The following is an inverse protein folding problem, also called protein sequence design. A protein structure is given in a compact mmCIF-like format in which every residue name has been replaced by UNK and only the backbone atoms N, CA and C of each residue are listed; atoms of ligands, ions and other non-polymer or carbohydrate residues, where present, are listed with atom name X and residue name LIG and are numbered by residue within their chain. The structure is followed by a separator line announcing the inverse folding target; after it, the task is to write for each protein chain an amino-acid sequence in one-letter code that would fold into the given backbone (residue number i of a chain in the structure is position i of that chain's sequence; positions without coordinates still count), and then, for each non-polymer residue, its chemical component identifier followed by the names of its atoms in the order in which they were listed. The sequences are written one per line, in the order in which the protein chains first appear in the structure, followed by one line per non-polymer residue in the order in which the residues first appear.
data_IF_529941832386
#
_entry.id   IF_529941832386
#
_cell.length_a   1.000
_cell.length_b   1.000
_cell.length_c   1.000
_cell.angle_alpha   90.00
_cell.angle_beta   90.00
_cell.angle_gamma   90.00
#
_symmetry.space_group_name_H-M   'P 1'
#
loop_
_entity.id
_entity.type
_entity.pdbx_description
1 polymer ?
#
# COMPACT_ATOMS: atom_id res chain seq x y z
N UNK A 1 12.04 6.27 9.31
CA UNK A 1 11.06 4.88 9.34
C UNK A 1 9.63 5.40 9.34
N UNK A 2 8.98 5.24 7.66
CA UNK A 2 7.71 5.86 7.16
C UNK A 2 6.73 4.69 7.77
N UNK A 3 6.88 3.49 7.43
CA UNK A 3 5.85 2.42 7.57
C UNK A 3 6.82 1.28 7.88
N UNK A 4 7.68 1.14 7.44
CA UNK A 4 8.21 -0.48 8.29
C UNK A 4 10.35 -0.32 8.25
N UNK A 5 11.09 -1.06 8.23
CA UNK A 5 12.24 -1.33 8.85
C UNK A 5 12.87 -2.72 8.91
N UNK A 6 14.06 -3.78 8.19
CA UNK A 6 14.06 -4.70 8.67
C UNK A 6 15.88 -4.36 8.76
N UNK A 7 16.39 -5.81 9.38
CA UNK A 7 17.49 -6.21 9.21
C UNK A 7 17.42 -7.87 8.79
N UNK A 8 18.78 -8.57 8.13
CA UNK A 8 18.53 -9.26 7.99
C UNK A 8 20.19 -10.11 8.46
N UNK A 9 20.38 -11.45 8.76
CA UNK A 9 21.56 -12.06 8.29
C UNK A 9 21.56 -13.11 7.26
N UNK A 10 21.84 -13.09 6.17
CA UNK A 10 21.98 -13.95 4.92
C UNK A 10 22.90 -15.35 5.38
N UNK A 11 23.74 -15.73 6.65
CA UNK A 11 24.11 -16.51 6.54
C UNK A 11 23.28 -17.29 7.50
N UNK A 12 22.63 -16.97 8.89
CA UNK A 12 21.45 -17.20 9.33
C UNK A 12 20.18 -17.54 8.75
N UNK A 13 20.28 -16.77 7.32
CA UNK A 13 18.74 -16.56 7.05
C UNK A 13 17.66 -16.16 7.80
N UNK A 14 17.45 -15.43 8.60
CA UNK A 14 16.49 -14.86 9.67
C UNK A 14 16.60 -13.31 9.01
N UNK A 15 15.59 -12.69 8.90
CA UNK A 15 14.95 -11.27 9.16
C UNK A 15 13.78 -10.62 10.29
N UNK A 16 14.50 -9.93 10.84
CA UNK A 16 13.45 -9.30 11.74
C UNK A 16 13.13 -8.04 11.49
N UNK A 17 11.46 -8.26 10.61
CA UNK A 17 11.01 -6.84 10.28
C UNK A 17 10.27 -6.18 11.72
N UNK A 18 10.12 -4.76 11.69
CA UNK A 18 9.16 -3.81 12.09
C UNK A 18 8.10 -2.99 11.36
N UNK A 19 6.80 -3.50 11.45
CA UNK A 19 5.98 -2.12 11.14
C UNK A 19 5.34 -1.48 11.93
N UNK A 20 4.94 -0.07 11.69
CA UNK A 20 4.51 0.96 12.42
C UNK A 20 3.58 1.55 11.74
N UNK A 21 2.35 1.94 12.53
CA UNK A 21 1.11 3.04 11.96
C UNK A 21 1.36 4.50 11.99
N UNK A 22 2.76 4.44 12.33
CA UNK A 22 3.58 6.20 12.40
C UNK A 22 4.28 6.35 12.09
N UNK A 23 4.99 7.53 11.61
CA UNK A 23 6.76 8.12 11.07
C UNK A 23 7.44 8.27 12.21
N UNK A 24 8.38 7.25 12.00
CA UNK A 24 9.66 7.64 13.50
C UNK A 24 10.98 7.06 12.95
N UNK A 25 11.62 8.47 13.73
CA UNK A 25 13.08 8.10 13.50
C UNK A 25 13.37 6.31 14.00
N UNK A 26 14.15 5.50 12.86
CA UNK A 26 15.06 4.41 13.16
C UNK A 26 16.13 4.78 13.07
N UNK A 27 16.93 3.37 13.55
CA UNK A 27 18.51 3.31 13.32
C UNK A 27 18.91 1.74 13.67
N UNK A 28 19.99 1.27 13.30
CA UNK A 28 20.56 0.32 13.21
C UNK A 28 22.26 0.66 13.71
N UNK A 29 22.39 0.74 14.91
CA UNK A 29 23.69 1.99 15.57
C UNK A 29 24.90 0.47 15.96
N UNK A 30 24.23 -0.74 16.03
CA UNK A 30 24.84 -2.14 16.16
C UNK A 30 24.52 -3.55 14.88
N UNK A 31 25.11 -4.65 14.93
CA UNK A 31 24.51 -5.63 14.30
C UNK A 31 23.76 -6.35 14.93
N UNK A 32 22.48 -6.67 14.64
CA UNK A 32 21.57 -7.25 15.38
C UNK A 32 20.70 -6.04 15.81
N UNK A 33 20.40 -5.51 16.02
CA UNK A 33 19.89 -4.15 16.43
C UNK A 33 19.22 -3.09 15.44
N UNK A 34 17.83 -3.51 16.19
CA UNK A 34 16.97 -1.71 15.59
C UNK A 34 16.37 -1.00 16.72
N UNK A 35 16.49 0.31 16.72
CA UNK A 35 16.11 0.91 17.39
C UNK A 35 15.10 2.27 16.70
N UNK A 36 14.57 2.68 17.47
CA UNK A 36 12.90 3.46 17.01
C UNK A 36 12.50 4.30 18.27
N UNK A 37 13.17 5.74 17.99
CA UNK A 37 12.47 6.99 18.71
C UNK A 37 11.19 6.97 18.83
N UNK A 38 10.69 6.84 20.40
CA UNK A 38 9.49 7.34 20.25
C UNK A 38 9.02 8.65 20.73
N UNK A 39 9.48 9.63 21.64
CA UNK A 39 9.17 10.89 21.38
C UNK A 39 10.62 11.56 21.64
N UNK A 40 9.96 13.11 21.68
CA UNK A 40 11.71 13.94 22.55
C UNK A 40 10.86 14.75 23.11
N UNK A 41 11.78 15.52 24.30
CA UNK A 41 11.15 16.18 24.67
C UNK A 41 12.74 17.55 24.73
N UNK A 42 12.68 18.51 24.37
CA UNK A 42 14.14 19.70 24.10
C UNK A 42 13.42 20.50 24.80
N UNK A 43 14.53 21.53 25.95
CA UNK A 43 14.49 22.68 26.63
C UNK A 43 14.91 23.90 25.68
N UNK A 44 15.60 23.68 24.95
CA UNK A 44 16.12 24.76 23.93
C UNK A 44 15.54 24.59 22.77
N UNK A 45 15.65 25.91 22.04
CA UNK A 45 15.30 26.43 20.35
C UNK A 45 16.83 25.26 19.55
N UNK A 46 16.61 25.01 18.32
CA UNK A 46 17.51 24.65 17.64
C UNK A 46 18.46 26.09 16.45
N UNK A 47 17.81 26.96 16.99
CA UNK A 47 17.72 28.03 16.17
C UNK A 47 17.95 27.78 14.73
N UNK A 48 16.79 27.14 13.75
CA UNK A 48 16.22 27.05 12.82
C UNK A 48 14.95 27.73 12.62
N UNK A 49 14.55 28.61 13.12
CA UNK A 49 13.53 29.72 12.89
C UNK A 49 12.41 29.43 13.89
N UNK A 50 11.88 28.46 14.63
CA UNK A 50 10.83 28.27 15.55
C UNK A 50 10.76 28.74 16.58
N UNK A 51 11.95 29.28 17.22
CA UNK A 51 12.17 30.45 18.53
C UNK A 51 11.85 29.55 19.29
N UNK A 52 11.52 28.57 19.68
CA UNK A 52 10.89 27.26 21.15
C UNK A 52 11.40 26.11 21.07
N UNK A 53 11.69 25.37 22.41
CA UNK A 53 11.61 24.23 22.77
C UNK A 53 10.83 23.45 22.12
N UNK A 54 10.78 22.22 22.25
CA UNK A 54 9.51 20.88 22.23
C UNK A 54 9.18 20.80 23.92
N UNK A 55 8.25 21.08 24.28
CA UNK A 55 7.78 20.60 25.78
C UNK A 55 6.70 20.44 25.98
N UNK A 56 5.61 19.98 24.91
CA UNK A 56 4.21 20.49 25.15
C UNK A 56 3.87 18.56 24.64
N UNK A 57 4.81 17.91 25.09
CA UNK A 57 4.52 16.47 24.83
C UNK A 57 2.92 15.69 25.26
N UNK A 58 2.40 15.26 24.60
CA UNK A 58 1.03 14.92 24.89
C UNK A 58 1.64 12.84 25.11
N UNK A 59 0.95 12.23 25.65
CA UNK A 59 0.37 10.50 25.86
C UNK A 59 0.33 10.16 24.12
N UNK A 60 1.19 9.87 23.55
CA UNK A 60 0.83 8.91 22.04
C UNK A 60 0.92 7.68 22.13
N UNK A 61 0.03 7.11 21.57
CA UNK A 61 -0.27 5.54 21.82
C UNK A 61 0.58 5.14 20.02
N UNK A 62 1.64 4.78 20.00
CA UNK A 62 2.53 3.85 19.28
C UNK A 62 2.07 2.52 18.93
N UNK A 63 1.88 2.66 17.73
CA UNK A 63 1.66 0.84 16.98
C UNK A 63 2.84 0.32 16.32
N UNK A 64 3.05 -0.91 16.95
CA UNK A 64 4.01 -1.99 16.13
C UNK A 64 3.49 -3.32 15.98
N UNK A 65 4.04 -3.67 14.92
CA UNK A 65 4.43 -5.16 14.84
C UNK A 65 5.56 -5.64 14.79
N UNK A 66 5.99 -6.89 15.26
CA UNK A 66 7.29 -7.44 15.21
C UNK A 66 7.58 -8.40 13.97
N UNK A 67 8.02 -8.72 13.34
CA UNK A 67 8.10 -9.79 12.22
C UNK A 67 9.18 -10.74 12.47
N UNK A 68 9.40 -11.98 12.78
CA UNK A 68 11.11 -12.39 13.00
C UNK A 68 10.52 -13.87 11.93
N UNK A 69 11.67 -13.86 11.37
CA UNK A 69 11.10 -15.11 9.67
C UNK A 69 12.04 -15.75 8.82
N UNK A 70 12.21 -16.52 8.44
CA UNK A 70 13.03 -17.32 7.83
C UNK A 70 13.45 -16.97 6.45
N UNK A 71 14.20 -17.23 5.97
CA UNK A 71 14.42 -17.35 4.17
C UNK A 71 14.90 -18.65 3.83
N UNK A 72 13.31 -19.33 2.74
CA UNK A 72 13.28 -20.42 2.54
C UNK A 72 14.58 -21.32 2.07
N UNK A 73 15.29 -22.13 1.46
CA UNK A 73 16.78 -22.95 1.72
C UNK A 73 16.36 -22.94 -0.32
N UNK A 74 15.72 -23.05 -1.13
CA UNK A 74 15.25 -23.25 -2.25
C UNK A 74 14.37 -22.35 -2.93
N UNK A 75 14.24 -21.24 -2.75
CA UNK A 75 13.29 -20.25 -2.83
C UNK A 75 13.81 -20.15 -4.30
N UNK A 76 13.14 -19.98 -5.36
CA UNK A 76 12.88 -20.22 -7.09
C UNK A 76 12.76 -19.05 -7.12
N UNK A 77 12.70 -17.15 -6.40
CA UNK A 77 12.48 -16.40 -7.07
C UNK A 77 14.05 -15.62 -6.79
N UNK A 78 14.29 -14.81 -8.22
CA UNK A 78 15.60 -14.16 -8.24
C UNK A 78 15.93 -13.40 -7.15
N UNK A 79 17.07 -13.74 -6.48
CA UNK A 79 17.47 -13.16 -5.25
C UNK A 79 18.15 -11.89 -5.86
N UNK A 80 18.02 -10.47 -5.42
CA UNK A 80 18.65 -9.57 -6.09
C UNK A 80 20.28 -9.60 -5.75
N UNK A 81 21.38 -9.06 -6.37
CA UNK A 81 22.61 -9.27 -6.12
C UNK A 81 22.35 -8.38 -4.95
N UNK A 82 23.37 -8.91 -3.82
CA UNK A 82 24.12 -8.04 -2.62
C UNK A 82 24.42 -6.78 -2.48
N UNK A 83 24.60 -6.37 -3.76
CA UNK A 83 25.11 -5.22 -3.95
C UNK A 83 24.05 -4.40 -4.34
N UNK A 84 22.04 -4.73 -4.17
CA UNK A 84 21.55 -3.66 -5.08
C UNK A 84 20.90 -3.24 -3.61
N UNK A 85 20.74 -1.08 -3.87
CA UNK A 85 20.46 -0.78 -3.00
C UNK A 85 19.19 -0.75 -2.53
N UNK A 86 18.24 -1.52 -3.08
CA UNK A 86 16.86 -1.86 -2.48
C UNK A 86 16.93 -3.23 -2.20
N UNK A 87 15.41 -2.93 -0.84
CA UNK A 87 15.09 -4.24 -0.38
C UNK A 87 13.51 -4.37 -0.44
N UNK A 88 13.30 -5.38 -0.61
CA UNK A 88 12.35 -5.72 -0.43
C UNK A 88 11.41 -6.68 0.99
N UNK A 89 10.24 -6.19 1.07
CA UNK A 89 9.46 -7.01 1.98
C UNK A 89 8.87 -8.10 2.01
N UNK A 90 9.00 -8.97 3.11
CA UNK A 90 8.15 -10.20 2.72
C UNK A 90 6.80 -10.27 2.33
N UNK A 91 5.92 -11.03 2.63
CA UNK A 91 4.70 -10.82 2.00
C UNK A 91 4.22 -10.60 3.71
N UNK A 92 5.14 -11.63 4.40
CA UNK A 92 4.21 -11.40 5.96
C UNK A 92 4.31 -9.56 6.32
N UNK A 93 5.60 -9.16 5.97
CA UNK A 93 5.73 -7.66 6.06
C UNK A 93 4.86 -6.91 5.46
N UNK A 94 4.39 -7.00 4.44
CA UNK A 94 3.76 -6.60 3.12
C UNK A 94 2.22 -6.59 3.84
N UNK A 95 1.52 -7.57 4.69
CA UNK A 95 0.73 -7.80 4.79
C UNK A 95 0.26 -7.23 6.43
N UNK A 96 1.05 -7.27 7.51
CA UNK A 96 1.18 -6.19 8.32
C UNK A 96 1.23 -4.74 8.40
N UNK A 97 1.98 -4.60 7.03
CA UNK A 97 2.24 -2.98 7.19
C UNK A 97 1.15 -2.38 6.22
N UNK A 98 0.09 -3.00 5.24
CA UNK A 98 -1.46 -3.03 5.02
C UNK A 98 -2.38 -2.89 6.43
N UNK A 99 -2.18 -3.92 7.12
CA UNK A 99 -3.40 -3.88 8.33
C UNK A 99 -3.15 -2.47 9.52
N UNK A 100 -2.05 -2.34 9.35
CA UNK A 100 -1.67 -0.78 10.27
C UNK A 100 -1.70 0.33 9.12
N UNK A 101 -1.65 0.21 8.43
CA UNK A 101 -1.80 1.82 7.48
C UNK A 101 -3.48 1.83 6.68
N UNK A 102 -4.00 0.48 7.01
CA UNK A 102 -5.84 0.33 6.17
C UNK A 102 -6.20 -0.16 6.92
N UNK A 103 -6.58 -0.11 8.34
CA UNK A 103 -7.20 -0.76 9.40
C UNK A 103 -9.05 -1.02 8.85
N UNK A 104 -9.39 -2.09 9.07
CA UNK A 104 -10.97 -2.46 8.81
C UNK A 104 -11.19 -1.38 10.30
N UNK A 105 -12.53 -0.64 9.07
CA UNK A 105 -13.11 0.67 9.82
C UNK A 105 -14.66 -0.13 10.29
N UNK A 106 -15.00 0.15 11.62
CA UNK A 106 -16.14 -0.80 12.20
C UNK A 106 -17.10 0.13 12.19
N UNK A 107 -18.10 0.60 11.45
CA UNK A 107 -19.23 1.58 11.57
C UNK A 107 -20.44 1.13 12.63
N UNK A 108 -20.87 1.70 13.31
CA UNK A 108 -21.99 1.49 14.33
C UNK A 108 -23.08 2.07 14.03
N UNK A 109 -24.27 1.19 14.23
CA UNK A 109 -26.07 2.54 13.82
C UNK A 109 -25.73 3.41 15.01
N UNK A 110 -26.53 4.57 14.89
CA UNK A 110 -26.96 5.06 16.03
C UNK A 110 -28.53 4.38 16.44
N UNK A 111 -28.97 4.54 15.46
CA UNK A 111 -30.75 4.02 15.88
C UNK A 111 -31.00 2.63 15.17
N UNK A 112 -32.13 2.26 15.00
CA UNK A 112 -32.83 1.45 14.41
C UNK A 112 -32.90 1.49 13.15
N UNK A 113 -32.36 1.20 11.71
CA UNK A 113 -32.24 1.51 10.51
C UNK A 113 -33.85 1.29 10.11
N UNK A 114 -34.48 2.05 9.59
CA UNK A 114 -35.57 1.72 8.65
C UNK A 114 -35.74 0.54 7.66
N UNK A 115 -34.50 -0.33 7.86
CA UNK A 115 -34.11 -1.23 6.36
C UNK A 115 -33.73 -2.25 7.01
N UNK A 116 -33.32 -3.03 6.28
CA UNK A 116 -32.54 -4.26 6.54
C UNK A 116 -31.32 -4.24 6.02
N UNK A 117 -30.26 -4.36 6.54
CA UNK A 117 -28.95 -4.05 5.75
C UNK A 117 -28.81 -5.35 5.00
N UNK A 118 -28.23 -5.29 4.35
CA UNK A 118 -27.91 -6.67 3.44
C UNK A 118 -26.30 -7.15 4.14
N UNK A 119 -25.90 -8.37 4.55
CA UNK A 119 -24.87 -9.16 4.95
C UNK A 119 -23.32 -8.70 4.71
N UNK A 120 -23.71 -8.06 3.46
CA UNK A 120 -22.05 -8.42 2.64
C UNK A 120 -22.65 -7.40 1.71
N UNK A 121 -21.38 -6.64 1.05
CA UNK A 121 -21.33 -5.53 -0.43
C UNK A 121 -19.71 -5.70 -0.53
N UNK A 122 -20.00 -6.14 -1.68
CA UNK A 122 -18.37 -6.22 -2.37
C UNK A 122 -18.57 -5.53 -3.60
N UNK A 123 -18.06 -3.85 -3.99
CA UNK A 123 -18.24 -3.44 -5.20
C UNK A 123 -17.10 -3.97 -6.08
N UNK A 124 -16.21 -4.71 -5.78
CA UNK A 124 -14.75 -5.83 -6.58
C UNK A 124 -16.11 -6.84 -6.60
N UNK A 125 -15.96 -7.33 -8.24
CA UNK A 125 -15.87 -8.50 -8.78
C UNK A 125 -15.09 -9.91 -8.46
N UNK A 126 -14.34 -9.59 -7.75
CA UNK A 126 -13.23 -10.51 -7.68
C UNK A 126 -12.00 -9.71 -6.14
N UNK A 127 -11.34 -10.83 -5.60
CA UNK A 127 -10.47 -10.38 -4.66
C UNK A 127 -9.19 -10.20 -5.66
N UNK A 128 -8.53 -8.75 -5.34
CA UNK A 128 -7.47 -8.23 -5.81
C UNK A 128 -5.95 -9.26 -5.37
N UNK A 129 -4.98 -9.33 -5.93
CA UNK A 129 -3.84 -10.55 -5.43
C UNK A 129 -3.49 -8.99 -4.38
N UNK A 130 -2.31 -9.60 -3.25
CA UNK A 130 -2.55 -9.11 -2.14
C UNK A 130 -1.12 -8.40 -2.61
N UNK A 131 -0.32 -8.56 -3.40
CA UNK A 131 0.32 -7.02 -4.27
C UNK A 131 -0.34 -6.37 -4.98
N UNK A 132 -1.43 -6.15 -5.09
CA UNK A 132 -2.24 -4.89 -5.77
C UNK A 132 -2.98 -4.18 -5.04
N UNK A 133 -2.45 -2.50 -4.78
CA UNK A 133 -3.37 -1.96 -4.07
C UNK A 133 -4.37 -0.71 -5.31
N UNK A 134 -5.03 -0.71 -4.93
CA UNK A 134 -6.13 0.55 -5.12
C UNK A 134 -6.24 1.72 -4.21
N UNK A 135 -5.02 2.65 -4.45
CA UNK A 135 -4.61 3.45 -3.60
C UNK A 135 -4.84 5.12 -3.30
N UNK A 136 -5.93 4.97 -4.63
CA UNK A 136 -6.81 6.45 -4.65
C UNK A 136 -7.97 5.30 -5.83
N UNK A 137 -9.15 5.68 -4.97
CA UNK A 137 -10.44 5.92 -6.20
C UNK A 137 -11.08 6.98 -5.93
N UNK A 138 -11.22 8.24 -6.80
CA UNK A 138 -11.90 9.51 -6.53
C UNK A 138 -12.91 9.64 -7.74
N UNK A 139 -14.01 10.60 -7.39
CA UNK A 139 -14.54 10.77 -8.27
C UNK A 139 -14.68 12.59 -8.62
N UNK A 140 -14.56 12.55 -9.84
CA UNK A 140 -14.13 14.44 -9.98
C UNK A 140 -14.84 14.74 -11.19
N UNK A 141 -15.68 15.96 -11.79
CA UNK A 141 -15.80 16.45 -12.69
C UNK A 141 -14.49 16.47 -13.71
N UNK A 142 -14.96 16.35 -14.95
CA UNK A 142 -13.67 16.03 -16.42
C UNK A 142 -13.73 17.30 -16.51
N UNK A 143 -12.44 18.10 -16.94
CA UNK A 143 -11.93 19.11 -17.60
C UNK A 143 -12.56 18.44 -19.22
N UNK A 144 -13.19 19.35 -19.82
CA UNK A 144 -13.50 19.30 -20.98
C UNK A 144 -15.28 18.74 -21.07
N UNK A 145 -15.50 19.02 -20.08
CA UNK A 145 -17.03 18.76 -20.24
C UNK A 145 -18.14 17.13 -19.87
N UNK A 146 -17.19 16.29 -19.88
CA UNK A 146 -16.86 15.13 -20.07
C UNK A 146 -17.82 14.07 -19.13
N UNK A 147 -18.89 15.42 -18.07
CA UNK A 147 -19.60 14.99 -16.98
C UNK A 147 -18.61 14.70 -16.20
N UNK A 148 -18.90 13.71 -15.34
CA UNK A 148 -18.41 13.24 -14.16
C UNK A 148 -17.44 11.71 -14.36
N UNK A 149 -16.27 11.73 -13.97
CA UNK A 149 -15.24 10.31 -14.08
C UNK A 149 -15.11 9.83 -12.73
N UNK A 150 -14.30 9.39 -13.00
CA UNK A 150 -13.58 8.53 -11.49
C UNK A 150 -12.41 7.87 -11.77
N UNK A 151 -11.38 8.58 -11.36
CA UNK A 151 -9.67 8.38 -10.94
C UNK A 151 -9.29 7.24 -10.33
N UNK A 152 -8.75 6.17 -10.67
CA UNK A 152 -8.31 5.13 -10.16
C UNK A 152 -6.78 4.87 -9.91
N UNK A 153 -6.01 5.32 -8.91
CA UNK A 153 -4.65 4.58 -8.67
C UNK A 153 -4.39 3.23 -8.69
N UNK A 154 -4.11 2.49 -9.28
CA UNK A 154 -3.39 1.25 -8.99
C UNK A 154 -1.44 1.11 -8.34
N UNK A 155 -1.14 0.62 -7.54
CA UNK A 155 -0.21 0.34 -7.17
C UNK A 155 0.30 -1.19 -7.04
N UNK A 156 1.44 -1.95 -7.57
CA UNK A 156 1.58 -2.64 -7.94
C UNK A 156 3.19 -2.78 -6.94
N UNK A 157 3.34 -3.31 -5.48
CA UNK A 157 4.23 -3.75 -3.96
C UNK A 157 4.94 -4.70 -5.15
N UNK A 158 6.78 -4.32 -4.63
CA UNK A 158 7.39 -5.35 -5.03
C UNK A 158 7.66 -6.71 -3.15
N UNK A 159 7.41 -7.82 -4.00
CA UNK A 159 7.79 -8.74 -2.27
C UNK A 159 8.80 -10.07 -2.50
N UNK A 160 9.65 -10.50 -1.75
CA UNK A 160 10.43 -10.97 -1.48
C UNK A 160 9.81 -12.39 -0.96
N UNK A 161 8.94 -13.00 -1.63
CA UNK A 161 8.41 -14.18 -1.61
C UNK A 161 9.22 -15.33 -1.24
N UNK A 162 10.47 -15.24 -0.75
CA UNK A 162 11.35 -16.29 -0.09
C UNK A 162 11.39 -16.88 1.24
N UNK A 163 10.14 -15.49 1.87
CA UNK A 163 10.04 -15.60 3.39
C UNK A 163 8.50 -16.17 3.67
N UNK A 164 8.05 -17.61 4.42
CA UNK A 164 7.65 -18.11 5.10
C UNK A 164 6.55 -18.61 3.68
N UNK A 165 6.54 -19.55 3.57
CA UNK A 165 5.74 -20.12 2.29
C UNK A 165 4.39 -20.15 2.29
N UNK A 166 4.02 -20.66 4.12
CA UNK A 166 2.48 -20.74 4.20
C UNK A 166 1.83 -20.26 3.86
N UNK A 167 2.37 -18.49 3.57
CA UNK A 167 0.96 -17.68 3.40
C UNK A 167 0.83 -17.81 1.92
N UNK A 168 1.57 -17.98 1.16
CA UNK A 168 1.36 -18.06 -0.38
C UNK A 168 0.26 -19.03 -0.95
N UNK A 169 0.09 -19.55 0.20
CA UNK A 169 -1.57 -20.92 -0.15
C UNK A 169 -2.46 -20.31 0.60
N UNK A 170 -2.61 -19.17 1.47
CA UNK A 170 -3.97 -18.33 1.37
C UNK A 170 -3.91 -16.83 0.54
N UNK A 171 -2.99 -16.03 0.39
CA UNK A 171 -2.54 -15.07 -0.32
C UNK A 171 -2.25 -15.14 -1.64
N UNK A 172 -3.29 -14.58 -2.96
CA UNK A 172 -2.28 -14.84 -3.68
C UNK A 172 -1.30 -13.73 -4.37
N UNK A 173 -0.40 -14.08 -4.69
CA UNK A 173 0.49 -12.87 -5.47
C UNK A 173 0.61 -12.59 -7.49
N UNK A 174 0.56 -11.33 -7.43
CA UNK A 174 0.39 -11.78 -9.32
C UNK A 174 1.48 -12.20 -10.22
N UNK A 175 0.99 -13.08 -10.93
CA UNK A 175 2.70 -13.86 -11.50
C UNK A 175 2.78 -12.80 -12.98
N UNK A 176 1.97 -12.82 -13.45
CA UNK A 176 1.97 -12.05 -15.16
C UNK A 176 1.52 -10.28 -14.59
N UNK A 177 0.85 -9.87 -13.61
CA UNK A 177 1.17 -8.08 -14.16
C UNK A 177 -0.12 -7.98 -14.78
N UNK A 178 -0.94 -8.88 -15.12
CA UNK A 178 -1.84 -8.54 -16.07
C UNK A 178 -3.10 -8.12 -15.30
N UNK A 179 -4.23 -7.03 -15.55
CA UNK A 179 -4.85 -6.77 -14.89
C UNK A 179 -6.47 -6.45 -15.96
N UNK A 180 -7.82 -7.03 -15.40
CA UNK A 180 -8.41 -6.39 -16.62
C UNK A 180 -9.60 -5.75 -15.96
N UNK A 181 -9.27 -4.49 -16.34
CA UNK A 181 -9.71 -3.10 -15.38
C UNK A 181 -11.50 -3.44 -15.51
N UNK A 182 -12.23 -4.19 -16.73
CA UNK A 182 -13.51 -3.80 -16.66
C UNK A 182 -14.18 -5.46 -15.94
N UNK A 183 -12.99 -6.11 -15.10
CA UNK A 183 -13.67 -7.05 -13.79
C UNK A 183 -13.46 -6.09 -12.71
N UNK A 184 -12.81 -4.78 -12.02
CA UNK A 184 -12.66 -4.48 -11.63
C UNK A 184 -14.23 -3.63 -10.53
N UNK A 185 -15.41 -3.34 -11.51
CA UNK A 185 -16.13 -2.64 -10.74
C UNK A 185 -17.36 -2.88 -11.35
N UNK A 186 -18.43 -3.14 -10.61
CA UNK A 186 -19.77 -3.00 -11.18
C UNK A 186 -20.35 -2.19 -12.35
N UNK A 187 -21.23 -2.10 -13.03
CA UNK A 187 -21.60 -1.51 -13.90
C UNK A 187 -20.95 0.14 -14.69
N UNK A 188 -19.54 -0.40 -15.44
CA UNK A 188 -18.44 -0.31 -16.36
C UNK A 188 -18.91 -0.30 -17.55
N UNK A 189 -19.62 -1.07 -18.43
CA UNK A 189 -20.22 -1.36 -19.45
C UNK A 189 -20.18 0.08 -20.58
N UNK A 190 -20.43 1.14 -20.01
CA UNK A 190 -20.43 2.36 -21.13
C UNK A 190 -19.27 3.36 -20.98
N UNK A 191 -18.67 2.79 -20.04
CA UNK A 191 -16.86 3.68 -19.80
C UNK A 191 -16.17 3.56 -20.15
N UNK A 192 -15.52 4.99 -21.04
CA UNK A 192 -14.17 4.60 -21.77
C UNK A 192 -13.08 4.90 -20.88
N UNK A 193 -11.94 4.30 -20.66
CA UNK A 193 -11.50 3.86 -19.89
C UNK A 193 -10.01 4.71 -20.61
N UNK A 194 -8.98 5.80 -19.85
CA UNK A 194 -8.12 6.49 -20.26
C UNK A 194 -6.98 6.50 -19.80
N UNK A 195 -5.88 6.76 -19.75
CA UNK A 195 -4.54 7.14 -19.46
C UNK A 195 -4.67 8.13 -18.88
N UNK A 196 -4.37 8.90 -17.21
CA UNK A 196 -3.89 10.41 -16.42
C UNK A 196 -2.74 10.71 -16.08
N UNK A 197 -2.40 11.49 -15.94
CA UNK A 197 -1.47 11.87 -14.82
C UNK A 197 -1.89 11.32 -13.78
N UNK A 198 -1.26 11.39 -12.58
CA UNK A 198 -1.29 10.71 -10.97
C UNK A 198 -2.37 11.88 -10.31
N UNK A 199 -2.27 13.54 -10.85
CA UNK A 199 -3.35 14.47 -10.12
C UNK A 199 -4.35 14.46 -10.77
N UNK A 200 -4.61 13.74 -11.71
CA UNK A 200 -5.78 13.77 -12.80
C UNK A 200 -6.73 14.95 -13.69
N UNK A 201 -5.19 15.88 -13.47
CA UNK A 201 -5.69 17.32 -13.99
C UNK A 201 -5.69 17.16 -15.84
N UNK A 202 -5.32 16.33 -16.59
CA UNK A 202 -5.61 16.40 -17.83
C UNK A 202 -5.94 14.55 -18.21
N UNK A 203 -7.02 15.03 -19.45
CA UNK A 203 -7.12 13.14 -19.95
C UNK A 203 -6.16 12.82 -20.88
N UNK A 204 -5.81 11.54 -20.38
CA UNK A 204 -4.43 11.49 -21.76
C UNK A 204 -5.28 10.11 -22.57
N UNK A 205 -4.54 9.65 -24.09
CA UNK A 205 -4.91 8.73 -24.75
C UNK A 205 -5.99 7.76 -23.94
N UNK A 206 -6.86 7.21 -24.30
CA UNK A 206 -7.93 6.05 -24.34
C UNK A 206 -7.23 4.78 -24.45
N UNK A 207 -6.95 3.85 -23.62
CA UNK A 207 -7.16 2.39 -23.61
C UNK A 207 -7.34 1.90 -24.47
N UNK A 208 -6.82 1.60 -25.40
CA UNK A 208 -7.06 0.00 -26.67
C UNK A 208 -7.84 -1.26 -26.65
N UNK A 209 -7.29 -1.56 -25.07
CA UNK A 209 -7.84 -2.77 -24.32
C UNK A 209 -8.41 -2.61 -22.88
N UNK A 210 -9.09 -2.90 -22.42
CA UNK A 210 -9.18 -3.02 -20.86
C UNK A 210 -8.68 -3.58 -19.85
N UNK A 211 -7.34 -4.94 -20.67
CA UNK A 211 -6.22 -5.47 -20.15
C UNK A 211 -4.52 -4.48 -19.93
N UNK A 212 -4.71 -4.59 -18.89
CA UNK A 212 -3.46 -3.32 -18.56
C UNK A 212 -2.49 -4.54 -17.66
N UNK A 213 -0.77 -4.17 -18.49
CA UNK A 213 0.29 -4.88 -17.12
C UNK A 213 0.52 -3.63 -16.23
N UNK A 214 0.68 -4.30 -15.02
CA UNK A 214 1.57 -3.40 -13.78
C UNK A 214 2.79 -3.99 -13.49
N UNK A 215 4.11 -3.35 -13.54
CA UNK A 215 4.92 -4.26 -13.26
C UNK A 215 4.88 -4.08 -11.56
N UNK A 216 5.93 -5.37 -10.93
CA UNK A 216 6.37 -4.69 -9.51
C UNK A 216 6.80 -3.31 -9.30
N UNK A 217 6.37 -2.61 -7.95
CA UNK A 217 6.96 -1.16 -7.98
C UNK A 217 6.28 0.00 -8.75
N UNK A 218 5.64 0.03 -10.05
CA UNK A 218 4.81 0.37 -10.64
C UNK A 218 3.60 1.17 -10.34
N UNK A 219 2.95 2.61 -10.42
CA UNK A 219 1.96 3.02 -10.30
C UNK A 219 1.31 3.31 -11.25
N UNK A 220 -0.02 3.09 -11.58
CA UNK A 220 -1.14 3.21 -12.43
C UNK A 220 -2.11 4.08 -12.13
N UNK A 221 -2.24 5.29 -12.41
CA UNK A 221 -3.09 6.16 -12.72
C UNK A 221 -4.08 5.99 -13.94
N UNK A 222 -5.22 5.61 -14.09
CA UNK A 222 -6.17 5.67 -15.02
C UNK A 222 -7.70 6.22 -14.73
N UNK A 223 -8.77 7.01 -15.71
CA UNK A 223 -9.31 7.16 -15.59
C UNK A 223 -10.56 6.92 -16.06
N UNK A 224 -11.82 6.44 -16.00
CA UNK A 224 -12.99 5.66 -16.17
C UNK A 224 -13.69 7.10 -16.28
N UNK A 225 -14.56 7.67 -17.74
CA UNK A 225 -15.58 8.60 -18.02
C UNK A 225 -16.52 7.97 -19.00
N UNK A 226 -17.42 8.75 -19.37
CA UNK A 226 -18.44 8.42 -20.08
C UNK A 226 -17.84 9.78 -21.12
N UNK A 227 -17.77 9.10 -22.86
CA UNK A 227 -17.44 10.10 -24.20
C UNK A 227 -19.30 11.15 -23.85
N UNK A 228 -18.85 12.13 -24.10
CA UNK A 228 -19.47 13.32 -24.84
C UNK A 228 -20.63 12.65 -26.05
N UNK A 229 -21.42 12.05 -25.86
CA UNK A 229 -23.01 11.45 -27.18
C UNK A 229 -22.80 12.93 -27.87
#
# INVERSE_FOLDING_TARGET
MSASAYIEDIYKRVRLTIATAQPLGVASMASGQLEIMQDRRLLQDDNRGLGQGIMDNLLTNHMFTLILERKETNCPSAVPPANHPAGLLSLSGHLVSEELLHPIVALHPHNSLPFDLHAHFSPLRYDLPVDLNIVSLRVFPIPEGAGKGIGMVLHQSALDICFNNSLLRHFNVSESGEIDLTKFLNDMEDWTISKAPLTFHNVGPSLKSPIVNLCPHQILPILFHKTQS
#
